data_IF_689452345264
#
_entry.id   IF_689452345264
#
_cell.length_a   1.000
_cell.length_b   1.000
_cell.length_c   1.000
_cell.angle_alpha   90.00
_cell.angle_beta   90.00
_cell.angle_gamma   90.00
#
_symmetry.space_group_name_H-M   'P 1'
#
loop_
_entity.id
_entity.type
_entity.pdbx_description
1 polymer ?
#
# COMPACT_ATOMS: atom_id res chain seq x y z
N UNK A 1 7.35 14.65 -41.73
CA UNK A 1 6.76 14.65 -40.17
C UNK A 1 6.21 13.52 -39.48
N UNK A 2 6.12 12.39 -39.99
CA UNK A 2 5.23 11.16 -39.49
C UNK A 2 6.57 10.87 -38.16
N UNK A 3 7.77 11.09 -38.42
CA UNK A 3 8.69 10.25 -37.80
C UNK A 3 8.76 11.31 -36.68
N UNK A 4 8.23 12.56 -36.24
CA UNK A 4 8.58 13.37 -34.93
C UNK A 4 7.00 12.83 -34.23
N UNK A 5 5.79 12.35 -34.45
CA UNK A 5 4.62 11.95 -34.35
C UNK A 5 5.10 10.68 -33.62
N UNK A 6 5.54 9.05 -34.01
CA UNK A 6 5.81 8.62 -33.38
C UNK A 6 6.83 8.17 -32.38
N UNK A 7 7.68 9.53 -32.08
CA UNK A 7 9.02 9.97 -31.20
C UNK A 7 7.97 10.00 -30.00
N UNK A 8 7.10 10.99 -30.09
CA UNK A 8 5.67 11.70 -29.19
C UNK A 8 4.72 10.11 -28.78
N UNK A 9 4.59 9.17 -29.08
CA UNK A 9 3.75 8.04 -29.00
C UNK A 9 5.06 7.36 -28.18
N UNK A 10 5.40 7.24 -28.27
CA UNK A 10 6.89 6.27 -27.69
C UNK A 10 7.59 7.30 -26.40
N UNK A 11 6.97 8.58 -26.63
CA UNK A 11 7.26 9.10 -24.86
C UNK A 11 6.18 9.18 -23.99
N UNK A 12 5.25 8.44 -24.82
CA UNK A 12 3.90 8.45 -23.99
C UNK A 12 3.79 6.79 -23.41
N UNK A 13 4.92 5.95 -24.11
CA UNK A 13 4.79 4.44 -23.53
C UNK A 13 5.40 4.41 -21.67
N UNK A 14 5.02 4.51 -20.75
CA UNK A 14 5.35 4.78 -19.85
C UNK A 14 6.72 3.33 -19.68
N UNK A 15 8.17 3.91 -18.78
CA UNK A 15 8.90 3.09 -18.32
C UNK A 15 8.66 1.60 -17.99
N UNK A 16 8.76 0.43 -18.85
CA UNK A 16 8.33 -1.11 -18.41
C UNK A 16 9.33 -1.50 -17.22
N UNK A 17 10.48 -0.68 -17.53
CA UNK A 17 10.61 -1.02 -16.09
C UNK A 17 10.45 -0.25 -14.70
N UNK A 18 9.82 0.79 -14.68
CA UNK A 18 9.56 1.44 -13.57
C UNK A 18 7.89 1.43 -13.48
N UNK A 19 7.38 0.23 -14.58
CA UNK A 19 5.80 0.07 -14.49
C UNK A 19 6.05 -1.02 -13.60
N UNK A 20 6.77 -2.27 -14.08
CA UNK A 20 7.20 -2.91 -13.21
C UNK A 20 7.71 -3.00 -12.35
N UNK A 21 8.47 -2.51 -11.48
CA UNK A 21 8.99 -1.78 -10.18
C UNK A 21 7.70 -1.19 -9.16
N UNK A 22 6.81 -0.26 -10.17
CA UNK A 22 5.56 -0.35 -9.23
C UNK A 22 4.74 -1.95 -9.07
N UNK A 23 5.05 -2.27 -10.01
CA UNK A 23 4.23 -3.83 -9.91
C UNK A 23 4.33 -4.50 -8.76
N UNK A 24 5.75 -4.80 -8.48
CA UNK A 24 6.47 -5.77 -7.47
C UNK A 24 6.01 -5.06 -6.17
N UNK A 25 5.74 -3.39 -6.25
CA UNK A 25 5.92 -3.22 -4.84
C UNK A 25 4.49 -3.19 -4.36
N UNK A 26 3.31 -2.65 -5.25
CA UNK A 26 2.18 -3.00 -5.02
C UNK A 26 1.70 -4.24 -4.59
N UNK A 27 2.77 -5.44 -5.31
CA UNK A 27 2.33 -7.15 -4.90
C UNK A 27 3.01 -7.29 -3.79
N UNK A 28 4.09 -6.89 -3.23
CA UNK A 28 4.59 -7.29 -2.31
C UNK A 28 3.96 -6.64 -0.99
N UNK A 29 3.14 -5.18 -1.32
CA UNK A 29 2.15 -4.91 -0.45
C UNK A 29 1.18 -5.73 0.02
N UNK A 30 0.30 -5.93 -1.13
CA UNK A 30 -0.99 -7.22 -1.00
C UNK A 30 -0.14 -8.08 -0.50
N UNK A 31 0.67 -9.24 -0.56
CA UNK A 31 1.25 -9.89 0.22
C UNK A 31 1.40 -9.74 1.61
N UNK A 32 2.38 -8.95 1.77
CA UNK A 32 2.35 -8.26 3.25
C UNK A 32 1.17 -8.11 3.38
N UNK A 33 0.06 -7.68 3.02
CA UNK A 33 -1.10 -7.63 3.64
C UNK A 33 -1.71 -9.14 4.21
N UNK A 34 -1.21 -10.12 2.98
CA UNK A 34 -2.00 -11.17 3.06
C UNK A 34 -1.42 -11.76 4.37
N UNK A 35 -0.05 -11.66 4.24
CA UNK A 35 0.63 -12.21 5.93
C UNK A 35 -0.26 -11.84 6.76
N UNK A 36 -0.52 -10.88 6.81
CA UNK A 36 -1.33 -10.24 8.49
C UNK A 36 -2.86 -11.11 7.91
N UNK A 37 -3.53 -11.11 7.43
CA UNK A 37 -4.82 -12.13 7.05
C UNK A 37 -4.56 -13.41 7.30
N UNK A 38 -3.00 -14.09 7.74
CA UNK A 38 -3.11 -15.85 7.87
C UNK A 38 -2.75 -15.40 9.25
N UNK A 39 -1.93 -14.83 9.71
CA UNK A 39 -1.50 -14.97 10.88
C UNK A 39 -1.67 -14.42 12.21
N UNK A 40 -2.18 -14.64 13.27
CA UNK A 40 -3.62 -14.17 14.44
C UNK A 40 -2.57 -13.60 14.96
N UNK A 41 -2.62 -12.26 14.80
CA UNK A 41 -1.98 -11.36 15.53
C UNK A 41 -2.54 -10.81 16.53
N UNK A 42 -1.71 -10.89 17.83
CA UNK A 42 -1.95 -11.02 18.97
C UNK A 42 -2.57 -9.36 18.85
N UNK A 43 -3.53 -9.03 19.98
CA UNK A 43 -4.52 -7.63 19.76
C UNK A 43 -3.20 -6.25 20.35
N UNK A 44 -2.37 -6.70 21.21
CA UNK A 44 -1.34 -5.84 21.58
C UNK A 44 -0.49 -5.57 20.30
N UNK A 45 -0.33 -5.70 19.55
CA UNK A 45 0.38 -5.70 18.49
C UNK A 45 -0.41 -4.93 17.49
N UNK A 46 -1.57 -5.79 17.34
CA UNK A 46 -2.77 -4.67 16.38
C UNK A 46 -2.47 -3.60 16.87
N UNK A 47 -3.19 -3.21 17.94
CA UNK A 47 -3.18 -1.60 18.12
C UNK A 47 -1.90 -0.75 18.15
N UNK A 48 -0.54 -1.74 18.60
CA UNK A 48 0.51 -0.81 17.96
C UNK A 48 0.64 -0.76 16.92
N UNK A 49 0.37 -1.76 15.89
CA UNK A 49 0.80 -1.29 14.62
C UNK A 49 -0.24 -0.24 13.92
N UNK A 50 -1.69 -0.17 14.89
CA UNK A 50 -2.47 0.69 13.87
C UNK A 50 -1.99 2.57 14.34
N UNK A 51 -1.95 2.21 15.72
CA UNK A 51 -1.03 3.49 16.14
C UNK A 51 -0.19 4.00 15.15
N UNK A 52 1.15 3.11 15.06
CA UNK A 52 2.32 3.38 14.25
C UNK A 52 1.98 3.77 12.98
N UNK A 53 1.37 3.51 12.39
CA UNK A 53 0.16 3.52 10.93
C UNK A 53 -0.32 5.16 11.00
N UNK A 54 -0.70 5.43 11.74
CA UNK A 54 -1.29 6.47 12.44
C UNK A 54 -0.59 7.68 12.23
N UNK A 55 0.43 7.35 13.40
CA UNK A 55 1.18 8.68 13.68
C UNK A 55 2.36 8.89 12.23
N UNK A 56 2.93 7.86 11.88
CA UNK A 56 3.16 7.97 10.35
C UNK A 56 3.13 8.74 8.97
N UNK A 57 1.59 8.42 9.29
CA UNK A 57 0.27 8.99 8.43
C UNK A 57 0.65 10.58 8.71
N UNK A 58 0.41 10.85 9.59
CA UNK A 58 0.09 12.35 10.38
C UNK A 58 1.64 13.05 9.87
N UNK A 59 2.50 12.39 10.43
CA UNK A 59 4.18 12.86 9.85
C UNK A 59 4.75 13.17 8.36
N UNK A 60 4.09 12.40 8.19
CA UNK A 60 4.18 12.19 5.96
C UNK A 60 3.10 13.61 6.00
N UNK A 61 1.97 13.40 6.56
CA UNK A 61 1.22 14.38 5.78
C UNK A 61 1.57 15.27 6.37
N UNK A 62 1.76 16.02 7.15
CA UNK A 62 2.86 17.31 7.61
C UNK A 62 3.54 17.42 7.00
N UNK A 63 4.63 16.71 6.22
CA UNK A 63 5.77 17.32 5.14
C UNK A 63 5.41 17.17 3.93
N UNK A 64 3.61 17.01 3.39
CA UNK A 64 3.48 17.18 2.28
C UNK A 64 3.54 16.28 1.59
N UNK A 65 4.03 15.23 1.95
CA UNK A 65 4.14 13.35 1.32
C UNK A 65 2.19 12.81 1.03
N UNK A 66 1.52 13.47 0.90
CA UNK A 66 0.19 13.17 1.02
C UNK A 66 0.00 11.70 0.76
N UNK A 67 0.70 11.26 -0.44
CA UNK A 67 0.53 10.21 -1.31
C UNK A 67 1.18 8.52 -0.44
N UNK A 68 2.16 9.15 0.20
CA UNK A 68 2.88 7.80 1.35
C UNK A 68 2.17 8.07 2.56
N UNK A 69 1.52 8.92 2.67
CA UNK A 69 0.54 9.40 4.05
C UNK A 69 -0.43 8.26 3.61
N UNK A 70 -1.28 8.37 2.70
CA UNK A 70 -2.28 7.48 2.21
C UNK A 70 -1.99 5.84 2.60
N UNK A 71 -0.71 5.64 1.75
CA UNK A 71 -0.38 4.17 2.40
C UNK A 71 0.27 3.67 3.68
N UNK A 72 0.67 4.36 4.29
CA UNK A 72 0.21 4.11 5.74
C UNK A 72 -0.75 3.86 6.62
N UNK A 73 -1.77 4.86 6.12
CA UNK A 73 -3.28 4.58 6.29
C UNK A 73 -3.74 3.52 5.81
N UNK A 74 -3.31 2.83 4.59
CA UNK A 74 -4.29 1.70 4.04
C UNK A 74 -3.33 0.82 4.92
N UNK A 75 -2.40 0.50 5.69
CA UNK A 75 -1.52 -0.64 6.13
C UNK A 75 -2.89 -0.15 7.80
N UNK A 76 -2.97 0.90 7.86
CA UNK A 76 -3.68 0.85 9.47
C UNK A 76 -5.33 0.07 8.85
N UNK A 77 -5.71 0.25 7.48
CA UNK A 77 -7.12 0.08 7.13
C UNK A 77 -7.36 -1.82 7.09
N UNK A 78 -6.01 -2.14 7.20
CA UNK A 78 -6.38 -3.68 6.15
C UNK A 78 -6.18 -4.03 7.49
N UNK A 79 -5.40 -4.00 8.69
CA UNK A 79 -5.43 -4.59 10.13
C UNK A 79 -6.68 -4.64 10.65
N UNK A 80 -7.83 -3.62 10.65
CA UNK A 80 -8.72 -3.48 10.93
C UNK A 80 -9.61 -4.59 9.69
N UNK A 81 -9.80 -4.59 8.46
CA UNK A 81 -10.54 -5.55 7.90
C UNK A 81 -9.79 -6.83 8.13
N UNK A 82 -8.34 -7.45 8.28
CA UNK A 82 -8.44 -8.69 8.69
C UNK A 82 -8.88 -9.12 10.04
N UNK A 83 -9.19 -8.55 11.20
CA UNK A 83 -9.35 -8.09 12.64
C UNK A 83 -11.02 -8.62 12.62
N UNK A 84 -11.58 -7.66 11.94
CA UNK A 84 -13.02 -8.04 11.52
C UNK A 84 -13.80 -9.11 10.70
N UNK A 85 -12.34 -9.79 9.49
CA UNK A 85 -12.29 -11.19 9.15
C UNK A 85 -12.09 -12.47 10.02
N UNK A 86 -11.46 -12.15 11.19
CA UNK A 86 -11.35 -13.02 12.13
C UNK A 86 -12.48 -12.84 13.14
N UNK A 87 -12.66 -11.98 13.87
CA UNK A 87 -14.16 -12.36 14.23
C UNK A 87 -15.30 -12.23 13.61
N UNK A 88 -15.56 -12.11 12.63
CA UNK A 88 -16.53 -12.89 11.80
C UNK A 88 -16.42 -14.49 10.89
N UNK A 89 -14.93 -14.97 11.03
CA UNK A 89 -14.90 -16.26 10.81
C UNK A 89 -14.75 -17.74 12.10
N UNK A 90 -14.43 -16.99 13.13
CA UNK A 90 -13.39 -17.61 14.43
C UNK A 90 -15.29 -17.75 15.85
N UNK A 91 -16.31 -17.28 15.13
CA UNK A 91 -17.84 -17.42 15.61
C UNK A 91 -18.35 -18.63 14.46
#
# INVERSE_FOLDING_TARGET
MANAAIGREMAALPDLAAAGLYGVVVFLLALGFLVIFVETVPPRRLIALLLGSFLVAVVLAGMGETGIAFLALGVGAALVANHAFEWLTTR
#
